data_IF_811615356205
#
_entry.id   IF_811615356205
#
_cell.length_a   1.000
_cell.length_b   1.000
_cell.length_c   1.000
_cell.angle_alpha   90.00
_cell.angle_beta   90.00
_cell.angle_gamma   90.00
#
_symmetry.space_group_name_H-M   'P 1'
#
loop_
_entity.id
_entity.type
_entity.pdbx_description
1 polymer ?
#
# COMPACT_ATOMS: atom_id res chain seq x y z
N UNK A 1 -30.75 3.91 5.47
CA UNK A 1 -30.97 4.92 5.46
C UNK A 1 -29.56 5.84 5.70
N UNK A 2 -29.07 5.67 6.57
CA UNK A 2 -27.76 7.16 6.92
C UNK A 2 -27.01 6.62 5.81
N UNK A 3 -26.41 5.51 5.31
CA UNK A 3 -24.94 5.60 4.62
C UNK A 3 -25.54 6.26 2.95
N UNK A 4 -26.81 6.54 2.62
CA UNK A 4 -27.18 7.11 1.75
C UNK A 4 -27.14 8.24 1.65
N UNK A 5 -27.77 8.80 2.88
CA UNK A 5 -27.75 10.16 4.04
C UNK A 5 -26.26 10.74 3.76
N UNK A 6 -25.08 10.26 3.79
CA UNK A 6 -23.81 10.26 3.58
C UNK A 6 -23.47 10.59 2.55
N UNK A 7 -24.26 9.99 1.32
CA UNK A 7 -23.58 10.06 -0.05
C UNK A 7 -24.35 11.50 -0.49
N UNK A 8 -25.69 11.58 -0.48
CA UNK A 8 -26.02 12.94 -0.30
C UNK A 8 -25.66 14.07 0.12
N UNK A 9 -25.00 14.35 1.37
CA UNK A 9 -24.06 15.09 2.15
C UNK A 9 -23.12 15.41 1.12
N UNK A 10 -22.11 13.93 0.92
CA UNK A 10 -20.89 14.21 0.40
C UNK A 10 -21.26 14.67 -0.99
N UNK A 11 -22.19 14.20 -1.69
CA UNK A 11 -22.28 14.12 -3.40
C UNK A 11 -23.34 15.27 -3.47
N UNK A 12 -24.49 15.26 -2.91
CA UNK A 12 -25.75 16.23 -3.57
C UNK A 12 -25.38 17.46 -3.53
N UNK A 13 -26.41 18.12 -4.41
CA UNK A 13 -26.43 19.55 -4.47
C UNK A 13 -26.86 20.05 -3.72
N UNK A 14 -26.78 21.56 -3.39
CA UNK A 14 -27.29 22.47 -2.66
C UNK A 14 -28.39 22.72 -2.21
N UNK A 15 -29.82 22.41 -3.59
CA UNK A 15 -30.85 21.47 -3.40
C UNK A 15 -31.37 21.14 -2.53
N UNK A 16 -30.46 19.86 -2.12
CA UNK A 16 -30.89 18.67 -1.32
C UNK A 16 -30.78 18.73 0.48
N UNK A 17 -31.44 17.98 0.74
CA UNK A 17 -31.56 18.06 2.32
C UNK A 17 -30.52 17.97 2.78
N UNK A 18 -29.10 16.94 2.38
CA UNK A 18 -28.20 16.89 3.19
C UNK A 18 -27.00 17.72 2.57
N UNK A 19 -26.96 17.88 0.51
CA UNK A 19 -26.69 18.85 0.16
C UNK A 19 -26.38 20.50 1.24
N UNK A 20 -27.32 20.44 1.21
CA UNK A 20 -27.88 21.85 1.91
C UNK A 20 -27.32 22.06 3.34
N UNK A 21 -27.26 21.03 4.13
CA UNK A 21 -26.46 20.74 5.62
C UNK A 21 -25.09 21.17 5.21
N UNK A 22 -24.36 20.40 4.46
CA UNK A 22 -22.89 20.22 3.96
C UNK A 22 -22.31 21.90 3.18
N UNK A 23 -23.63 22.97 2.51
CA UNK A 23 -23.22 24.22 2.37
C UNK A 23 -23.44 25.05 3.85
N UNK A 24 -24.47 24.76 4.37
CA UNK A 24 -24.24 25.79 5.56
C UNK A 24 -23.24 25.35 6.27
N UNK A 25 -22.74 24.00 6.86
CA UNK A 25 -21.33 24.12 7.09
C UNK A 25 -20.22 24.36 6.98
N UNK A 26 -20.35 25.50 5.68
CA UNK A 26 -19.45 26.00 5.27
C UNK A 26 -18.33 25.27 3.75
N UNK A 27 -19.29 23.81 3.39
CA UNK A 27 -18.63 23.55 2.50
C UNK A 27 -19.68 23.05 0.84
N UNK A 28 -20.11 24.63 0.00
CA UNK A 28 -21.27 24.62 -1.15
C UNK A 28 -20.70 23.37 -1.90
N UNK A 29 -19.57 23.34 -2.02
CA UNK A 29 -18.52 22.19 -3.37
C UNK A 29 -19.38 20.55 -2.92
N UNK A 30 -19.35 19.50 -3.65
CA UNK A 30 -19.15 18.10 -3.41
C UNK A 30 -18.00 17.85 -3.24
N UNK A 31 -17.89 16.72 -2.16
CA UNK A 31 -16.29 16.03 -1.89
C UNK A 31 -16.15 14.75 -3.03
N UNK A 32 -16.68 14.85 -3.70
CA UNK A 32 -16.87 13.42 -4.41
C UNK A 32 -16.48 12.04 -3.78
N UNK A 33 -16.86 12.03 -3.23
CA UNK A 33 -16.83 10.57 -2.53
C UNK A 33 -17.27 9.05 -3.37
N UNK A 34 -16.32 8.55 -3.77
CA UNK A 34 -16.16 7.64 -4.43
C UNK A 34 -16.61 5.78 -4.09
N UNK A 35 -15.97 5.87 -2.58
CA UNK A 35 -15.53 4.44 -1.99
C UNK A 35 -16.65 4.41 -0.71
N UNK A 36 -17.10 3.60 -0.14
CA UNK A 36 -17.55 3.33 0.90
C UNK A 36 -17.52 1.96 1.52
N UNK A 37 -16.99 1.47 2.61
CA UNK A 37 -16.29 0.23 3.25
C UNK A 37 -17.73 0.17 4.14
N UNK A 38 -18.25 -1.09 3.83
CA UNK A 38 -19.29 -1.38 4.72
C UNK A 38 -19.33 -2.67 6.14
N UNK A 39 -18.73 -2.53 6.99
CA UNK A 39 -18.15 -3.12 8.05
C UNK A 39 -16.57 -2.95 8.35
N UNK A 40 -16.28 -3.28 9.25
CA UNK A 40 -14.60 -3.34 9.51
C UNK A 40 -14.16 -4.30 10.59
N UNK A 41 -13.51 -5.72 10.11
CA UNK A 41 -12.73 -6.84 10.70
C UNK A 41 -13.99 -7.68 11.10
N UNK A 42 -15.30 -7.51 10.42
CA UNK A 42 -16.25 -7.95 10.84
C UNK A 42 -16.11 -10.03 10.99
N UNK A 43 -16.78 -10.67 11.92
CA UNK A 43 -17.00 -11.96 11.63
C UNK A 43 -17.99 -12.09 11.17
N UNK A 44 -17.83 -13.43 9.69
CA UNK A 44 -18.67 -13.27 9.03
C UNK A 44 -20.03 -14.44 8.89
N UNK A 45 -20.75 -14.05 9.96
CA UNK A 45 -21.77 -14.69 10.86
C UNK A 45 -22.97 -14.66 9.70
N UNK A 46 -24.24 -15.38 9.69
CA UNK A 46 -25.30 -15.42 9.22
C UNK A 46 -25.89 -13.69 9.14
N UNK A 47 -25.90 -13.40 10.51
CA UNK A 47 -26.64 -12.05 10.92
C UNK A 47 -25.53 -10.55 10.20
N UNK A 48 -24.28 -10.72 9.73
CA UNK A 48 -23.83 -10.02 9.58
C UNK A 48 -23.94 -9.85 7.77
N UNK A 49 -24.09 -11.40 7.12
CA UNK A 49 -24.43 -11.41 5.74
C UNK A 49 -25.98 -10.89 5.39
N UNK A 50 -26.97 -11.06 5.93
CA UNK A 50 -27.95 -10.42 6.23
C UNK A 50 -27.99 -9.10 6.05
N UNK A 51 -27.10 -8.49 7.32
CA UNK A 51 -27.73 -6.89 7.74
C UNK A 51 -26.55 -6.12 6.23
N UNK A 52 -25.39 -6.96 6.21
CA UNK A 52 -24.58 -6.38 4.98
C UNK A 52 -25.45 -6.20 3.84
N UNK A 53 -26.30 -7.24 2.92
CA UNK A 53 -26.75 -8.00 2.15
C UNK A 53 -28.10 -6.04 2.04
N UNK A 54 -28.81 -5.98 3.08
CA UNK A 54 -29.57 -5.18 3.20
C UNK A 54 -28.65 -3.85 2.63
N UNK A 55 -28.25 -3.82 3.63
CA UNK A 55 -27.28 -2.27 3.22
C UNK A 55 -26.56 -1.80 1.37
N UNK A 56 -25.77 -3.29 0.97
CA UNK A 56 -25.08 -3.45 -0.21
C UNK A 56 -26.27 -3.04 -0.95
N UNK A 57 -27.42 -3.75 -1.29
CA UNK A 57 -28.47 -3.69 -2.09
C UNK A 57 -29.29 -1.96 -2.03
N UNK A 58 -29.68 -1.99 -0.89
CA UNK A 58 -29.88 -0.44 -0.69
C UNK A 58 -28.48 0.63 -1.38
N UNK A 59 -27.75 0.69 -0.62
CA UNK A 59 -26.45 1.22 -1.99
C UNK A 59 -26.19 1.15 -3.11
N UNK A 60 -26.13 0.40 -3.59
CA UNK A 60 -25.79 0.04 -5.12
C UNK A 60 -26.84 0.32 -5.70
N UNK A 61 -28.41 0.36 -5.56
CA UNK A 61 -29.90 0.65 -6.07
C UNK A 61 -29.64 2.46 -5.92
N UNK A 62 -29.30 3.30 -5.19
CA UNK A 62 -29.43 4.66 -4.40
C UNK A 62 -28.54 5.03 -5.40
N UNK A 63 -27.05 4.29 -5.25
CA UNK A 63 -25.55 5.19 -5.90
C UNK A 63 -24.80 3.89 -6.35
N UNK A 64 -25.62 3.72 -7.79
CA UNK A 64 -24.49 2.90 -8.17
C UNK A 64 -23.44 3.41 -8.84
N UNK A 65 -23.11 4.26 -8.44
CA UNK A 65 -21.27 5.26 -9.04
C UNK A 65 -20.47 4.76 -7.73
N UNK A 66 -21.14 4.61 -6.46
CA UNK A 66 -20.41 4.43 -4.98
C UNK A 66 -19.36 2.81 -5.46
N UNK A 67 -17.92 2.78 -4.85
CA UNK A 67 -17.43 1.43 -4.83
C UNK A 67 -17.93 0.97 -3.49
N UNK A 68 -18.27 -0.31 -3.47
CA UNK A 68 -18.40 -0.84 -1.69
C UNK A 68 -17.21 -1.13 -2.13
N UNK A 69 -16.62 -1.45 -0.41
CA UNK A 69 -15.97 -1.91 -0.24
C UNK A 69 -16.69 -2.98 1.21
N UNK A 70 -16.24 -4.40 1.37
CA UNK A 70 -16.69 -5.32 2.28
C UNK A 70 -15.45 -5.64 3.14
N UNK A 71 -15.40 -6.79 3.82
CA UNK A 71 -14.39 -7.24 5.01
C UNK A 71 -13.98 -8.76 4.33
N UNK A 72 -12.90 -8.96 4.68
CA UNK A 72 -13.12 -10.30 5.05
C UNK A 72 -12.51 -10.69 6.30
N UNK A 73 -12.93 -9.90 7.24
CA UNK A 73 -12.67 -9.98 8.87
C UNK A 73 -11.38 -10.11 9.08
N UNK A 74 -10.81 -10.35 10.39
CA UNK A 74 -9.81 -9.52 11.02
C UNK A 74 -8.51 -9.67 10.93
N UNK A 75 -8.45 -11.20 9.89
CA UNK A 75 -7.03 -11.85 9.53
C UNK A 75 -7.03 -12.51 7.94
N UNK A 76 -6.21 -12.74 7.70
CA UNK A 76 -5.63 -12.92 6.06
C UNK A 76 -5.87 -14.05 5.69
N UNK A 77 -6.29 -15.40 7.50
CA UNK A 77 -6.60 -16.41 7.25
C UNK A 77 -7.88 -16.79 7.90
N UNK A 78 -7.91 -17.90 7.66
CA UNK A 78 -9.03 -18.64 8.72
C UNK A 78 -10.48 -18.81 8.39
N UNK A 79 -11.47 -19.14 9.05
CA UNK A 79 -13.17 -19.42 8.47
C UNK A 79 -13.29 -17.79 7.94
N UNK A 80 -13.41 -16.60 8.81
CA UNK A 80 -13.94 -15.42 8.37
C UNK A 80 -13.41 -15.10 6.94
N UNK A 81 -11.89 -15.14 6.85
CA UNK A 81 -11.30 -14.84 5.74
C UNK A 81 -11.92 -15.73 4.48
N UNK A 82 -12.25 -17.04 4.43
CA UNK A 82 -12.72 -17.74 3.02
C UNK A 82 -14.14 -17.34 3.45
N UNK A 83 -14.71 -17.31 4.40
CA UNK A 83 -16.24 -17.05 4.38
C UNK A 83 -16.71 -15.42 3.71
N UNK A 84 -15.63 -14.74 4.00
CA UNK A 84 -15.61 -13.25 3.43
C UNK A 84 -15.26 -12.50 1.80
N UNK A 85 -14.34 -13.65 1.71
CA UNK A 85 -14.03 -13.66 0.23
C UNK A 85 -15.50 -14.78 -0.41
N UNK A 86 -16.02 -15.55 -0.01
CA UNK A 86 -16.83 -16.26 -0.98
C UNK A 86 -18.20 -15.64 -1.02
N UNK A 87 -18.37 -15.17 0.12
CA UNK A 87 -19.72 -14.13 -0.05
C UNK A 87 -19.51 -12.83 -0.49
N UNK A 88 -18.02 -12.04 -0.95
CA UNK A 88 -18.14 -10.83 -1.43
C UNK A 88 -18.16 -11.67 -3.34
N UNK A 89 -17.72 -12.76 -3.72
CA UNK A 89 -17.84 -13.62 -4.54
C UNK A 89 -19.43 -13.55 -4.75
N UNK A 90 -20.14 -14.20 -3.74
CA UNK A 90 -21.96 -14.04 -4.31
C UNK A 90 -22.64 -13.06 -4.66
N UNK A 91 -21.95 -12.08 -3.80
CA UNK A 91 -22.85 -10.60 -4.00
C UNK A 91 -22.00 -9.82 -4.68
N UNK A 92 -21.13 -9.85 -5.59
CA UNK A 92 -19.95 -9.23 -6.26
C UNK A 92 -19.87 -7.97 -6.08
N UNK A 93 -18.93 -8.19 -4.63
CA UNK A 93 -18.59 -6.80 -3.69
C UNK A 93 -17.50 -6.06 -4.97
N UNK A 94 -17.56 -4.58 -5.45
CA UNK A 94 -16.63 -4.36 -6.07
C UNK A 94 -15.30 -4.56 -5.35
N UNK A 95 -15.09 -4.87 -4.47
CA UNK A 95 -14.19 -4.26 -3.74
C UNK A 95 -14.04 -5.53 -1.78
N UNK A 96 -12.76 -5.78 -1.88
CA UNK A 96 -12.89 -6.35 -0.26
C UNK A 96 -11.28 -5.83 0.36
N UNK A 97 -11.52 -5.62 1.58
CA UNK A 97 -10.78 -5.15 2.82
C UNK A 97 -9.84 -6.46 3.09
N UNK A 98 -8.60 -6.43 3.57
CA UNK A 98 -7.85 -7.53 3.94
C UNK A 98 -7.10 -6.52 4.87
N UNK A 99 -6.75 -7.14 6.22
CA UNK A 99 -5.90 -6.63 7.01
C UNK A 99 -4.83 -7.66 8.08
N UNK A 100 -3.78 -7.22 7.91
CA UNK A 100 -2.85 -7.92 8.64
C UNK A 100 -1.81 -7.72 9.19
N UNK A 101 -0.91 -7.67 10.12
CA UNK A 101 0.46 -7.20 10.86
C UNK A 101 0.97 -8.29 11.27
N UNK A 102 2.13 -8.69 10.59
CA UNK A 102 2.84 -10.13 10.65
C UNK A 102 4.50 -9.34 11.24
N UNK A 103 5.42 -10.17 11.36
CA UNK A 103 6.76 -10.17 11.42
C UNK A 103 7.56 -9.77 9.92
N UNK A 104 8.58 -9.09 9.89
CA UNK A 104 9.36 -8.93 9.01
C UNK A 104 9.59 -10.35 7.77
N UNK A 105 9.26 -11.08 8.59
CA UNK A 105 9.36 -12.85 8.03
C UNK A 105 8.62 -13.05 7.24
N UNK A 106 7.09 -12.86 7.92
CA UNK A 106 6.24 -13.14 6.69
C UNK A 106 5.94 -12.72 5.14
N UNK A 107 6.73 -10.64 5.64
CA UNK A 107 6.44 -9.81 4.38
C UNK A 107 7.51 -10.18 3.36
N UNK A 108 8.61 -10.51 3.72
CA UNK A 108 9.78 -11.26 3.18
C UNK A 108 9.40 -12.40 2.24
N UNK A 109 8.75 -13.35 3.26
CA UNK A 109 8.03 -14.79 2.30
C UNK A 109 7.11 -14.82 1.63
N UNK A 110 6.23 -14.12 1.46
CA UNK A 110 5.13 -14.19 0.99
C UNK A 110 4.59 -13.07 0.41
N UNK A 111 5.84 -12.71 -0.52
CA UNK A 111 6.21 -11.76 -1.85
C UNK A 111 5.08 -12.28 -2.92
N UNK A 112 4.83 -13.51 -3.08
CA UNK A 112 3.46 -14.21 -4.05
C UNK A 112 1.88 -14.26 -3.37
N UNK A 113 2.01 -13.74 -2.46
CA UNK A 113 0.63 -13.83 -1.83
C UNK A 113 -0.56 -13.47 -2.90
N UNK A 114 -0.47 -12.42 -3.60
CA UNK A 114 -1.42 -12.14 -4.48
C UNK A 114 -1.27 -12.17 -5.52
N UNK A 115 -0.55 -13.24 -6.12
CA UNK A 115 0.14 -13.35 -7.10
C UNK A 115 -1.18 -14.61 -7.90
N UNK A 116 -1.43 -15.37 -7.01
CA UNK A 116 -2.27 -16.71 -6.81
C UNK A 116 -3.84 -16.17 -6.97
N UNK A 117 -4.24 -14.88 -6.77
CA UNK A 117 -5.71 -14.74 -6.80
C UNK A 117 -6.16 -14.61 -7.81
N UNK A 118 -7.66 -14.60 -8.22
CA UNK A 118 -8.16 -15.09 -9.14
C UNK A 118 -8.63 -13.60 -9.82
N UNK A 119 -8.30 -13.23 -11.11
CA UNK A 119 -8.20 -11.59 -11.17
C UNK A 119 -9.65 -10.99 -11.91
N UNK A 120 -10.59 -12.57 -11.63
CA UNK A 120 -11.71 -12.19 -12.12
C UNK A 120 -12.57 -11.87 -11.47
N UNK A 121 -12.31 -11.65 -9.57
CA UNK A 121 -13.24 -11.91 -8.78
C UNK A 121 -13.28 -9.85 -8.32
N UNK A 122 -13.63 -10.05 -6.94
CA UNK A 122 -13.19 -8.63 -6.10
C UNK A 122 -11.93 -7.98 -6.75
N UNK A 123 -11.83 -6.66 -6.46
CA UNK A 123 -10.23 -6.26 -5.95
C UNK A 123 -10.01 -5.85 -4.80
N UNK A 124 -8.84 -5.96 -4.04
CA UNK A 124 -8.47 -5.76 -2.77
C UNK A 124 -8.37 -4.64 -2.53
N UNK A 125 -8.74 -4.11 -1.57
CA UNK A 125 -7.99 -3.10 -0.76
C UNK A 125 -7.42 -3.77 0.21
N UNK A 126 -6.04 -3.57 0.75
CA UNK A 126 -5.03 -4.08 1.84
C UNK A 126 -5.42 -2.89 2.53
N UNK A 127 -6.19 -2.41 3.57
CA UNK A 127 -6.71 -1.81 4.00
C UNK A 127 -5.94 -1.47 5.39
N UNK A 128 -5.50 -2.57 6.26
CA UNK A 128 -4.51 -2.13 7.14
C UNK A 128 -3.18 -3.55 7.24
N UNK A 129 -1.98 -2.82 7.21
CA UNK A 129 -0.82 -3.76 6.97
C UNK A 129 0.19 -3.05 7.88
N UNK A 130 0.91 -4.03 8.95
CA UNK A 130 2.31 -3.04 9.18
C UNK A 130 3.00 -4.33 9.64
N UNK A 131 4.29 -4.52 9.58
CA UNK A 131 5.30 -4.87 10.09
C UNK A 131 5.67 -4.87 11.61
N UNK A 132 5.46 -5.81 12.16
CA UNK A 132 5.49 -6.20 13.64
C UNK A 132 6.67 -6.77 14.30
N UNK A 133 7.61 -6.60 15.09
CA UNK A 133 8.29 -7.66 16.26
C UNK A 133 7.27 -7.36 17.50
N UNK A 134 7.14 -8.56 17.79
CA UNK A 134 6.84 -9.24 19.14
C UNK A 134 7.42 -8.43 20.32
N UNK A 135 8.83 -7.99 20.91
CA UNK A 135 9.73 -8.02 21.53
C UNK A 135 10.44 -6.30 21.17
N UNK A 136 10.14 -5.58 20.42
CA UNK A 136 10.62 -4.44 19.87
C UNK A 136 9.44 -3.55 19.34
N UNK A 137 9.21 -2.54 20.05
CA UNK A 137 7.69 -1.72 19.95
C UNK A 137 8.57 -0.71 19.27
N UNK A 138 8.75 -0.39 17.94
CA UNK A 138 8.72 0.65 17.20
C UNK A 138 9.36 0.05 15.86
N UNK A 139 9.05 1.05 15.15
CA UNK A 139 9.53 1.15 13.45
C UNK A 139 10.83 0.99 13.52
N UNK A 140 11.69 0.34 13.00
CA UNK A 140 13.12 0.39 12.48
C UNK A 140 13.28 0.04 10.82
N UNK A 141 14.76 0.11 10.29
CA UNK A 141 15.35 -0.08 9.21
C UNK A 141 14.45 -1.55 8.62
N UNK A 142 14.77 -2.54 9.33
CA UNK A 142 14.54 -4.01 9.34
C UNK A 142 12.93 -4.07 8.73
N UNK A 143 11.59 -3.48 9.67
CA UNK A 143 10.16 -3.34 9.85
C UNK A 143 10.02 -2.75 8.31
N UNK A 144 10.69 -1.75 7.91
CA UNK A 144 10.41 -0.74 6.91
C UNK A 144 10.52 -1.35 5.72
N UNK A 145 12.23 -2.15 5.56
CA UNK A 145 12.34 -2.73 4.47
C UNK A 145 11.68 -3.67 4.22
N UNK A 146 11.28 -4.61 4.93
CA UNK A 146 9.88 -5.82 4.88
C UNK A 146 9.02 -5.16 4.17
N UNK A 147 8.68 -4.33 4.83
CA UNK A 147 7.12 -3.59 4.07
C UNK A 147 7.48 -3.22 2.75
N UNK A 148 8.86 -2.53 2.91
CA UNK A 148 8.99 -2.17 1.14
C UNK A 148 9.05 -3.34 0.32
N UNK A 149 10.06 -4.38 0.45
CA UNK A 149 9.63 -5.75 -0.51
C UNK A 149 8.39 -5.79 -0.65
N UNK A 150 7.10 -6.05 0.26
CA UNK A 150 5.91 -6.00 0.26
C UNK A 150 5.13 -5.11 -0.93
N UNK A 151 5.69 -4.38 -0.93
CA UNK A 151 5.26 -2.68 -1.92
C UNK A 151 5.34 -2.90 -3.23
N UNK A 152 6.45 -3.84 -3.28
CA UNK A 152 7.08 -4.15 -4.03
C UNK A 152 5.59 -5.28 -5.36
N UNK A 153 5.45 -6.21 -4.69
CA UNK A 153 4.49 -7.45 -4.75
C UNK A 153 3.20 -6.65 -5.16
N UNK A 154 2.58 -5.35 -4.26
CA UNK A 154 1.26 -5.26 -4.62
C UNK A 154 1.44 -4.38 -5.54
N UNK A 155 2.43 -3.83 -6.01
CA UNK A 155 2.57 -2.90 -7.12
C UNK A 155 2.51 -3.47 -8.83
N UNK A 156 3.40 -5.37 -8.49
CA UNK A 156 3.21 -6.72 -9.34
C UNK A 156 1.84 -7.00 -9.76
N UNK A 157 0.72 -6.72 -8.39
CA UNK A 157 -0.20 -6.91 -8.73
C UNK A 157 -1.40 -5.60 -8.76
N UNK A 158 -0.73 -4.89 -9.24
CA UNK A 158 -1.58 -3.94 -9.35
C UNK A 158 -3.13 -3.64 -9.88
N UNK A 159 -3.42 -4.85 -10.78
CA UNK A 159 -4.62 -6.15 -11.13
C UNK A 159 -5.06 -6.38 -10.49
N UNK A 160 -5.04 -6.26 -9.41
CA UNK A 160 -5.59 -7.27 -8.18
C UNK A 160 -6.37 -5.75 -6.71
N UNK A 161 -4.55 -5.73 -6.29
CA UNK A 161 -4.76 -4.83 -5.30
C UNK A 161 -4.48 -3.31 -6.00
N UNK A 162 -5.63 -2.77 -5.22
CA UNK A 162 -6.22 -1.55 -6.16
C UNK A 162 -5.87 -0.23 -5.45
N UNK A 163 -5.50 -1.13 -3.79
CA UNK A 163 -5.61 0.30 -2.61
C UNK A 163 -4.82 -0.57 -1.56
N UNK A 164 -4.10 0.23 -1.01
CA UNK A 164 -3.09 0.10 0.71
C UNK A 164 -2.79 1.08 1.02
N UNK A 165 -3.14 0.92 2.56
CA UNK A 165 -3.11 1.98 3.41
C UNK A 165 -1.54 0.91 5.33
N UNK A 166 -1.17 1.91 4.82
CA UNK A 166 -0.18 1.23 6.98
C UNK A 166 -1.25 1.58 7.85
N UNK A 167 -1.46 1.29 8.65
CA UNK A 167 -2.12 1.26 9.90
C UNK A 167 -1.29 1.00 11.20
N UNK A 168 -1.33 1.85 12.07
CA UNK A 168 -2.29 3.08 12.73
C UNK A 168 -1.47 4.19 11.87
N UNK A 169 -1.81 5.36 11.58
CA UNK A 169 -1.25 6.71 10.74
C UNK A 169 -0.19 7.28 12.10
N UNK A 170 -1.12 7.93 12.66
CA UNK A 170 -0.71 8.92 14.13
C UNK A 170 -0.54 8.34 15.58
N UNK A 171 0.32 8.32 16.41
CA UNK A 171 0.32 8.40 17.23
C UNK A 171 0.77 9.85 18.42
N UNK A 172 0.20 10.37 19.31
CA UNK A 172 0.75 10.79 20.43
C UNK A 172 1.42 10.37 21.05
N UNK A 173 2.56 11.14 21.91
CA UNK A 173 3.64 10.72 22.48
C UNK A 173 2.90 10.52 23.83
N UNK A 174 3.05 9.68 24.81
CA UNK A 174 2.26 9.21 26.01
C UNK A 174 1.31 8.87 26.31
N UNK A 175 0.40 8.80 25.18
CA UNK A 175 -0.97 8.44 24.73
C UNK A 175 -1.35 7.39 23.99
N UNK A 176 -0.82 6.64 23.75
CA UNK A 176 -0.85 5.57 22.83
C UNK A 176 -1.44 4.26 22.96
N UNK A 177 -2.33 3.63 22.64
CA UNK A 177 -3.05 2.17 22.56
C UNK A 177 -2.41 1.16 21.77
N UNK A 178 -1.34 1.92 21.03
CA UNK A 178 -1.05 0.57 19.79
C UNK A 178 0.62 0.97 19.72
N UNK A 179 0.87 0.34 18.71
CA UNK A 179 2.77 0.23 18.27
C UNK A 179 2.90 -1.15 17.49
N UNK A 180 3.45 -0.47 16.29
CA UNK A 180 4.22 0.83 15.70
C UNK A 180 2.82 1.74 15.12
N UNK A 181 3.35 2.85 14.98
CA UNK A 181 2.16 3.75 13.92
C UNK A 181 3.39 4.58 13.64
N UNK A 182 2.75 4.73 11.75
CA UNK A 182 3.88 5.51 10.82
C UNK A 182 4.32 6.96 11.22
N UNK A 183 3.57 7.98 12.20
CA UNK A 183 4.18 9.10 12.41
C UNK A 183 3.80 9.16 13.94
N UNK A 184 4.88 9.83 14.46
CA UNK A 184 4.43 9.73 15.62
C UNK A 184 4.34 11.39 16.29
N UNK A 185 3.73 12.14 17.55
CA UNK A 185 3.76 13.46 17.68
C UNK A 185 3.91 13.63 18.89
N UNK A 186 4.21 15.14 19.62
CA UNK A 186 3.43 15.40 20.69
C UNK A 186 3.25 17.22 20.36
N UNK A 187 2.90 17.95 21.42
CA UNK A 187 2.38 19.08 21.31
C UNK A 187 3.65 20.31 20.62
N UNK A 188 4.88 19.88 20.12
CA UNK A 188 5.76 20.88 19.45
C UNK A 188 6.55 20.37 18.40
N UNK A 189 6.54 18.73 17.94
CA UNK A 189 7.28 17.78 17.33
C UNK A 189 6.34 17.19 16.43
N UNK A 190 6.78 17.11 15.07
CA UNK A 190 5.75 15.46 14.64
C UNK A 190 7.23 14.67 14.01
N UNK A 191 7.37 13.48 14.03
CA UNK A 191 8.29 12.55 14.39
C UNK A 191 8.51 11.51 13.35
N UNK A 192 8.36 11.67 12.15
CA UNK A 192 8.14 10.58 10.90
C UNK A 192 8.91 9.49 11.52
N UNK A 193 8.34 7.99 10.82
CA UNK A 193 9.42 6.71 11.53
C UNK A 193 10.12 6.74 9.99
N UNK A 194 10.65 5.85 9.95
CA UNK A 194 11.34 4.78 8.87
C UNK A 194 10.61 4.32 8.27
N UNK A 195 9.55 3.92 8.61
CA UNK A 195 8.32 3.42 7.73
C UNK A 195 7.62 4.68 7.60
N UNK A 196 7.60 5.63 7.59
CA UNK A 196 6.93 7.01 6.79
C UNK A 196 7.74 7.12 5.72
N UNK A 197 8.97 7.20 5.45
CA UNK A 197 10.14 7.34 4.67
C UNK A 197 9.83 6.63 3.52
N UNK A 198 9.73 5.19 3.79
CA UNK A 198 8.81 4.37 2.65
C UNK A 198 7.98 4.57 2.58
N UNK A 199 6.71 4.61 3.30
CA UNK A 199 5.36 4.81 2.71
C UNK A 199 5.40 6.38 1.54
N UNK A 200 5.87 7.08 2.07
CA UNK A 200 6.44 8.35 1.38
C UNK A 200 6.98 8.17 0.03
N UNK A 201 8.37 7.31 -0.17
CA UNK A 201 8.63 7.26 -1.44
C UNK A 201 7.94 6.08 -2.17
N UNK A 202 6.69 5.57 -2.01
CA UNK A 202 6.14 4.55 -2.88
C UNK A 202 5.51 5.29 -2.84
N UNK A 203 4.58 6.57 -2.11
CA UNK A 203 3.34 7.24 -2.65
C UNK A 203 3.76 8.48 -3.27
N UNK A 204 4.80 8.67 -3.41
CA UNK A 204 5.42 10.22 -4.42
C UNK A 204 5.81 9.73 -5.68
N UNK A 205 6.26 8.65 -5.85
CA UNK A 205 6.59 7.96 -6.49
C UNK A 205 5.97 6.74 -7.64
N UNK A 206 4.73 7.18 -8.41
CA UNK A 206 3.35 6.30 -8.07
C UNK A 206 3.31 6.34 -9.84
N UNK A 207 3.14 4.90 -10.62
CA UNK A 207 2.90 4.72 -12.05
C UNK A 207 1.54 4.31 -12.21
N UNK A 208 0.23 4.39 -13.44
CA UNK A 208 -0.33 3.78 -13.58
C UNK A 208 -0.10 2.47 -14.45
N UNK A 209 1.30 2.65 -15.16
CA UNK A 209 1.67 1.14 -15.61
C UNK A 209 2.46 0.37 -14.83
N UNK A 210 2.39 -1.28 -14.56
CA UNK A 210 3.52 -1.89 -14.58
C UNK A 210 4.05 -2.50 -15.77
N UNK A 211 5.59 -2.11 -15.28
CA UNK A 211 6.32 -2.82 -16.57
C UNK A 211 7.31 -4.06 -16.15
N UNK A 212 6.77 -5.16 -16.46
CA UNK A 212 7.49 -6.22 -16.67
C UNK A 212 8.92 -6.14 -16.94
N UNK A 213 9.98 -7.13 -15.41
CA UNK A 213 11.22 -7.16 -15.50
C UNK A 213 11.62 -8.38 -15.13
N UNK A 214 12.79 -9.30 -15.39
CA UNK A 214 13.37 -10.16 -15.24
C UNK A 214 14.17 -9.63 -14.15
N UNK A 215 14.70 -10.16 -13.03
CA UNK A 215 15.91 -9.96 -12.31
C UNK A 215 16.93 -11.56 -12.80
N UNK A 216 17.97 -11.47 -12.95
CA UNK A 216 18.97 -12.22 -12.93
C UNK A 216 20.07 -12.46 -11.61
N UNK A 217 20.48 -12.97 -10.87
CA UNK A 217 20.89 -13.24 -9.67
C UNK A 217 22.35 -14.39 -9.72
N UNK A 218 23.03 -13.33 -9.38
CA UNK A 218 24.97 -14.61 -8.97
C UNK A 218 24.73 -15.61 -8.51
N UNK A 219 23.85 -15.38 -7.31
CA UNK A 219 23.31 -16.74 -6.49
C UNK A 219 21.66 -16.94 -6.39
N UNK A 220 21.48 -17.61 -7.22
CA UNK A 220 20.29 -18.64 -7.13
C UNK A 220 19.91 -18.77 -5.72
N UNK A 221 20.14 -18.66 -4.56
CA UNK A 221 19.82 -19.24 -3.32
C UNK A 221 18.33 -18.52 -3.02
N UNK A 222 17.23 -19.49 -2.37
CA UNK A 222 15.86 -18.60 -1.93
C UNK A 222 16.10 -17.36 -0.72
N UNK A 223 17.16 -18.21 -0.04
CA UNK A 223 17.19 -16.41 0.92
C UNK A 223 18.27 -15.47 1.04
N UNK A 224 18.53 -15.19 -0.22
CA UNK A 224 19.14 -14.51 -1.18
C UNK A 224 18.08 -13.96 -2.32
N UNK A 225 17.17 -14.51 -3.03
CA UNK A 225 16.67 -13.80 -4.09
C UNK A 225 15.30 -13.04 -3.01
N UNK A 226 14.75 -13.73 -1.94
CA UNK A 226 13.90 -13.29 -1.08
C UNK A 226 14.15 -11.75 -0.45
N UNK A 227 15.80 -11.29 -0.70
CA UNK A 227 15.64 -10.60 0.21
C UNK A 227 16.06 -9.29 -1.12
N UNK A 228 16.30 -9.12 -1.96
CA UNK A 228 16.48 -8.46 -3.51
C UNK A 228 14.98 -8.73 -4.08
N UNK A 229 13.93 -7.36 -3.78
CA UNK A 229 12.78 -6.99 -5.19
C UNK A 229 13.07 -5.96 -5.61
N UNK A 230 12.25 -5.94 -6.43
CA UNK A 230 11.89 -4.94 -7.63
C UNK A 230 10.48 -4.28 -7.67
N UNK A 231 10.44 -3.73 -7.83
CA UNK A 231 9.02 -2.54 -8.88
C UNK A 231 9.51 -1.96 -10.10
N UNK A 232 8.83 -1.88 -11.60
CA UNK A 232 9.20 -1.10 -12.13
C UNK A 232 7.72 -0.44 -12.90
N UNK A 233 7.44 0.56 -12.14
CA UNK A 233 5.83 1.64 -13.42
C UNK A 233 6.58 2.71 -13.79
N UNK A 234 5.45 2.96 -14.79
CA UNK A 234 5.85 4.02 -15.50
C UNK A 234 4.48 4.98 -15.18
N UNK A 235 4.21 6.31 -15.17
CA UNK A 235 3.46 7.27 -15.43
C UNK A 235 2.83 7.38 -16.44
N UNK A 236 1.97 7.01 -17.70
CA UNK A 236 1.94 7.39 -18.69
C UNK A 236 1.49 9.08 -19.04
N UNK A 237 0.88 9.57 -18.03
CA UNK A 237 0.71 10.45 -18.20
C UNK A 237 1.87 11.62 -18.70
N UNK A 238 2.83 11.11 -17.76
CA UNK A 238 4.20 12.01 -17.62
C UNK A 238 5.58 11.82 -18.20
N UNK A 239 5.00 10.52 -18.49
CA UNK A 239 6.17 9.18 -19.15
C UNK A 239 7.30 8.69 -17.98
N UNK A 240 7.51 9.16 -17.18
CA UNK A 240 8.14 8.80 -15.77
C UNK A 240 8.18 7.64 -15.72
N UNK A 241 9.32 7.07 -15.55
CA UNK A 241 9.80 5.82 -14.94
C UNK A 241 10.20 5.99 -13.44
N UNK A 242 9.75 4.88 -13.06
CA UNK A 242 9.68 4.57 -11.26
C UNK A 242 10.25 3.23 -11.23
N UNK A 243 12.14 3.13 -11.22
CA UNK A 243 12.59 1.89 -10.47
C UNK A 243 12.43 1.79 -8.95
N UNK A 244 11.87 0.80 -8.27
CA UNK A 244 11.78 0.83 -6.99
C UNK A 244 13.05 -0.68 -6.78
N UNK A 245 14.18 -0.36 -5.78
CA UNK A 245 14.80 -1.88 -5.60
C UNK A 245 14.83 -1.70 -4.35
N UNK A 246 15.13 -2.82 -3.49
CA UNK A 246 15.11 -2.91 -2.01
C UNK A 246 16.29 -4.36 -2.20
N UNK A 247 17.03 -4.31 -1.05
CA UNK A 247 18.23 -4.77 -0.64
C UNK A 247 18.15 -5.21 1.23
N UNK A 248 17.67 -5.93 1.17
CA UNK A 248 18.23 -6.44 2.85
C UNK A 248 19.23 -7.74 3.03
N UNK A 249 19.90 -7.54 1.74
CA UNK A 249 21.30 -8.28 2.48
C UNK A 249 22.24 -7.41 3.46
N UNK A 250 22.76 -8.35 4.45
CA UNK A 250 24.28 -7.50 5.01
C UNK A 250 25.84 -7.06 3.77
N UNK A 251 24.91 -7.46 2.80
CA UNK A 251 26.44 -6.73 1.67
C UNK A 251 25.75 -5.98 0.74
N UNK A 252 26.31 -5.42 0.34
CA UNK A 252 26.27 -4.17 -1.10
C UNK A 252 25.54 -5.78 -2.11
N UNK A 253 24.43 -5.38 -3.26
CA UNK A 253 24.44 -5.78 -4.52
C UNK A 253 25.09 -4.91 -5.70
N UNK A 254 25.92 -5.30 -6.29
CA UNK A 254 26.36 -4.61 -7.71
C UNK A 254 25.04 -5.01 -8.86
N UNK A 255 24.41 -4.20 -9.17
CA UNK A 255 23.48 -4.21 -10.43
C UNK A 255 23.46 -3.96 -11.39
N UNK A 256 23.40 -4.54 -12.68
CA UNK A 256 22.81 -3.41 -14.05
C UNK A 256 21.82 -3.57 -14.19
N UNK A 257 20.91 -2.53 -14.66
CA UNK A 257 19.52 -2.44 -14.95
C UNK A 257 19.56 -2.11 -16.53
N UNK A 258 18.84 -3.00 -17.59
CA UNK A 258 18.69 -2.52 -18.62
C UNK A 258 17.57 -2.61 -19.26
N UNK A 259 17.60 -0.78 -19.62
CA UNK A 259 16.40 -0.11 -19.91
C UNK A 259 16.31 -0.20 -21.48
N UNK A 260 17.26 -0.55 -22.67
CA UNK A 260 16.95 -0.77 -23.64
C UNK A 260 15.56 -0.70 -24.62
N UNK A 261 14.83 -1.62 -23.86
CA UNK A 261 13.75 -1.44 -24.86
C UNK A 261 12.59 -0.54 -24.58
N UNK A 262 13.33 0.78 -23.33
CA UNK A 262 12.80 1.51 -23.06
C UNK A 262 13.29 3.25 -23.36
N UNK A 263 12.56 3.81 -23.98
CA UNK A 263 12.99 5.10 -24.70
C UNK A 263 13.20 6.15 -23.57
N UNK A 264 14.53 5.35 -23.25
CA UNK A 264 15.32 6.77 -21.74
C UNK A 264 16.58 6.99 -22.46
N UNK A 265 17.06 7.35 -23.58
CA UNK A 265 18.19 8.03 -24.02
C UNK A 265 18.01 9.39 -23.43
N UNK A 266 18.90 9.69 -22.56
CA UNK A 266 19.39 11.51 -22.40
C UNK A 266 18.88 11.97 -21.32
N UNK A 267 18.05 10.85 -20.64
CA UNK A 267 16.94 11.35 -19.14
C UNK A 267 18.20 10.88 -18.04
N UNK A 268 17.99 12.35 -17.27
CA UNK A 268 18.43 12.13 -15.64
C UNK A 268 17.93 11.44 -14.84
N UNK A 269 18.66 10.65 -13.63
CA UNK A 269 18.04 9.85 -12.97
C UNK A 269 18.31 10.77 -11.71
N UNK A 270 16.93 10.75 -10.82
CA UNK A 270 17.08 11.30 -9.73
C UNK A 270 17.09 9.99 -8.90
N UNK A 271 18.45 9.41 -7.88
CA UNK A 271 18.25 8.55 -6.81
C UNK A 271 17.97 8.91 -5.53
N UNK A 272 16.83 8.57 -5.06
CA UNK A 272 16.56 8.06 -3.66
C UNK A 272 16.85 6.98 -3.06
N UNK A 273 17.58 7.00 -1.99
CA UNK A 273 17.78 6.13 -0.91
C UNK A 273 17.75 6.20 0.32
N UNK A 274 17.05 5.53 1.06
CA UNK A 274 17.36 5.11 2.46
C UNK A 274 18.31 3.85 2.63
N UNK A 275 19.22 3.94 3.94
CA UNK A 275 20.31 2.81 3.91
C UNK A 275 20.84 2.81 5.43
N UNK A 276 20.93 2.24 5.99
CA UNK A 276 21.83 1.68 7.56
C UNK A 276 21.71 0.27 7.81
N UNK A 277 21.64 -0.01 9.26
CA UNK A 277 21.56 -0.98 10.35
C UNK A 277 20.50 -1.10 10.12
N UNK A 278 19.65 -2.50 10.86
CA UNK A 278 18.60 -3.29 10.74
C UNK A 278 17.67 -2.52 11.95
N UNK A 279 18.21 -2.01 13.00
CA UNK A 279 18.43 -1.85 14.25
C UNK A 279 17.86 0.31 13.94
N UNK A 280 18.18 0.98 12.99
CA UNK A 280 18.22 2.12 12.72
C UNK A 280 16.67 1.98 13.19
N UNK A 281 15.96 3.55 13.37
CA UNK A 281 15.27 4.23 13.92
C UNK A 281 14.58 5.59 13.27
N UNK A 282 16.16 5.91 12.82
CA UNK A 282 15.86 7.33 12.69
C UNK A 282 16.68 7.42 11.09
N UNK A 283 16.96 6.93 10.36
CA UNK A 283 17.10 6.91 9.15
C UNK A 283 16.11 7.56 8.18
N UNK A 284 16.62 8.88 7.30
CA UNK A 284 16.12 9.57 6.54
C UNK A 284 16.67 9.53 4.81
N UNK A 285 16.15 9.22 4.08
CA UNK A 285 16.20 8.90 2.50
C UNK A 285 16.76 10.11 2.38
N UNK A 286 18.19 10.06 1.41
CA UNK A 286 19.10 10.70 0.21
C UNK A 286 18.61 10.90 -0.99
N UNK A 287 18.63 12.38 -1.60
CA UNK A 287 18.49 12.18 -2.55
C UNK A 287 20.13 13.00 -3.47
N UNK A 288 20.10 12.22 -4.68
CA UNK A 288 21.30 12.56 -5.87
C UNK A 288 20.76 12.38 -7.01
N UNK A 289 21.45 12.97 -7.80
CA UNK A 289 21.46 12.67 -9.25
C UNK A 289 22.75 11.56 -10.02
N UNK A 290 22.27 10.49 -10.92
CA UNK A 290 23.02 10.03 -11.44
C UNK A 290 22.70 10.31 -13.04
N UNK A 291 23.95 9.79 -13.42
CA UNK A 291 23.98 9.20 -15.50
C UNK A 291 23.46 8.03 -15.37
N UNK A 292 22.88 7.95 -16.72
CA UNK A 292 22.25 6.95 -17.00
C UNK A 292 23.21 6.00 -17.03
N UNK A 293 24.25 5.47 -17.49
CA UNK A 293 25.85 4.95 -17.27
C UNK A 293 26.14 4.41 -16.11
N UNK A 294 25.36 5.30 -15.03
CA UNK A 294 25.27 4.75 -13.94
C UNK A 294 24.53 3.32 -12.80
N UNK A 295 23.87 3.44 -14.08
CA UNK A 295 22.36 2.05 -13.74
C UNK A 295 23.37 1.00 -14.54
N UNK A 296 24.26 1.00 -15.17
CA UNK A 296 24.71 -0.27 -15.30
C UNK A 296 26.00 -0.57 -14.54
N UNK A 297 25.99 -1.47 -13.28
CA UNK A 297 27.17 -1.36 -12.37
C UNK A 297 26.56 -0.47 -10.95
N UNK A 298 25.14 -0.19 -11.03
CA UNK A 298 25.19 0.48 -9.47
C UNK A 298 25.39 -0.23 -8.33
N UNK A 299 25.65 0.59 -7.36
CA UNK A 299 26.16 -0.59 -6.16
C UNK A 299 24.42 -0.25 -5.32
N UNK A 300 23.90 -1.20 -4.81
CA UNK A 300 22.83 -1.03 -3.76
C UNK A 300 23.50 -1.47 -2.47
N UNK A 301 23.35 -0.28 -1.26
CA UNK A 301 24.20 -0.67 -0.40
C UNK A 301 22.91 -1.91 0.58
N UNK A 302 24.19 -2.59 1.60
CA UNK A 302 23.42 -3.06 2.41
C UNK A 302 22.09 -2.72 3.37
N UNK A 303 20.96 -3.13 3.50
CA UNK A 303 19.73 -3.17 3.92
C UNK A 303 19.59 -1.57 3.39
N UNK A 304 18.91 -1.60 2.30
CA UNK A 304 18.42 -0.53 2.07
C UNK A 304 17.27 -0.36 0.68
N UNK A 305 16.68 0.51 0.82
CA UNK A 305 15.89 1.06 -0.34
C UNK A 305 16.08 2.33 -1.25
N UNK A 306 15.94 1.74 -2.49
CA UNK A 306 16.67 2.74 -3.34
C UNK A 306 15.09 2.88 -4.51
N UNK A 307 14.68 4.31 -4.59
CA UNK A 307 13.82 4.55 -6.16
C UNK A 307 14.87 5.31 -6.42
N UNK A 308 14.92 5.17 -8.39
CA UNK A 308 15.03 5.85 -9.20
C UNK A 308 13.91 6.48 -10.06
N UNK A 309 14.09 7.89 -10.16
CA UNK A 309 13.04 8.85 -11.35
C UNK A 309 13.95 9.11 -12.48
N UNK A 310 13.37 8.42 -13.72
CA UNK A 310 13.57 9.23 -15.10
C UNK A 310 12.82 9.94 -15.75
#
# INVERSE_FOLDING_TARGET
QDIIDLVEYCNGGTNTKWGKQRAASGHPKPFNLKYIGIGNEDQITDVFRERFSMIYKALKKAHPEIKIIGTSGPFFEGTDYVEGWNFADEMKVDMIDEHYYRPPGWFINNQDFYDKYDRQKSKVYLGEYAASLPVENGTNLETSLSEAIYLTSLERNGDVVSMASYAPLLAKEKHTQWSPDLIYFNNTEVKPTVGYYVQQMYGQNVGDEYIPAQAQFSANQENVTKRVAYSITRDQATGKLYIKIVNMLPISVNTSIDLTNLKTAGMKVIKREIAGQPKDNKTQPTQTTIDMSDLNGLILKPYSFTVLVL
#
